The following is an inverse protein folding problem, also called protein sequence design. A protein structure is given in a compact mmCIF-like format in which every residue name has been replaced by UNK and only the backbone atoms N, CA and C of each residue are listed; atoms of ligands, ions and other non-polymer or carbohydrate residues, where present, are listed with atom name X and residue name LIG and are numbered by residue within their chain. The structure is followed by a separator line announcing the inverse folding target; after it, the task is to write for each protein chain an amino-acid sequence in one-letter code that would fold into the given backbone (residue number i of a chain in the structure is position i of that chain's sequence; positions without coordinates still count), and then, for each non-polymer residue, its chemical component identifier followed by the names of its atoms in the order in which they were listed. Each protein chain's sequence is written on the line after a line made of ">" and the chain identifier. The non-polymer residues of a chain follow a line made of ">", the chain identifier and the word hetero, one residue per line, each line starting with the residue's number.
data_IF_012725415023
#
_entry.id   IF_012725415023
#
_cell.length_a   1.000
_cell.length_b   1.000
_cell.length_c   1.000
_cell.angle_alpha   90.00
_cell.angle_beta   90.00
_cell.angle_gamma   90.00
#
_symmetry.space_group_name_H-M   'P 1'
#
loop_
_entity.id
_entity.type
_entity.pdbx_description
1 polymer ?
#
# COMPACT_ATOMS: atom_id res chain seq x y z
N UNK A 1 -32.37 -5.42 37.26
CA UNK A 1 -31.58 -4.68 36.09
C UNK A 1 -30.40 -5.21 35.59
N UNK A 2 -31.09 -5.52 34.36
CA UNK A 2 -29.91 -6.31 33.52
C UNK A 2 -30.57 -4.79 32.04
N UNK A 3 -29.05 -3.74 32.19
CA UNK A 3 -29.91 -2.52 31.06
C UNK A 3 -28.70 -2.91 29.46
N UNK A 4 -29.12 -2.46 28.09
CA UNK A 4 -29.00 -2.80 27.04
C UNK A 4 -27.19 -2.72 26.76
N UNK A 5 -26.33 -2.24 28.12
CA UNK A 5 -25.30 -3.06 28.32
C UNK A 5 -24.50 -4.12 28.74
N UNK A 6 -24.91 -5.17 28.59
CA UNK A 6 -25.00 -6.20 29.53
C UNK A 6 -23.77 -7.08 28.22
N UNK A 7 -24.46 -6.66 26.85
CA UNK A 7 -23.53 -7.13 25.77
C UNK A 7 -22.66 -6.07 24.95
N UNK A 8 -22.24 -4.93 25.48
CA UNK A 8 -21.33 -4.26 24.93
C UNK A 8 -19.89 -4.72 24.67
N UNK A 9 -19.35 -4.85 23.88
CA UNK A 9 -17.93 -5.58 23.16
C UNK A 9 -17.32 -4.19 22.75
N UNK A 10 -16.64 -3.99 23.70
CA UNK A 10 -15.13 -2.74 22.90
C UNK A 10 -13.96 -3.43 22.65
N UNK A 11 -13.61 -2.62 22.26
CA UNK A 11 -11.78 -2.72 21.11
C UNK A 11 -10.75 -3.44 22.21
N UNK A 12 -10.83 -3.03 23.46
CA UNK A 12 -10.55 -3.10 24.51
C UNK A 12 -10.31 -4.67 24.86
N UNK A 13 -11.77 -5.20 24.85
CA UNK A 13 -12.60 -6.25 25.38
C UNK A 13 -11.61 -7.63 24.15
N UNK A 14 -11.57 -7.24 23.13
CA UNK A 14 -11.39 -7.26 21.88
C UNK A 14 -9.78 -8.22 22.00
N UNK A 15 -9.14 -7.15 22.40
CA UNK A 15 -7.65 -7.68 22.16
C UNK A 15 -7.39 -7.92 23.61
N UNK A 16 -8.01 -7.71 24.60
CA UNK A 16 -7.56 -8.01 26.29
C UNK A 16 -7.75 -9.89 26.32
N UNK A 17 -8.41 -10.64 25.35
CA UNK A 17 -9.28 -11.21 25.21
C UNK A 17 -9.03 -12.42 24.35
N UNK A 18 -7.75 -11.64 23.48
CA UNK A 18 -7.49 -12.17 22.07
C UNK A 18 -8.31 -12.94 21.54
N UNK A 19 -9.04 -11.98 21.05
CA UNK A 19 -10.47 -12.34 19.91
C UNK A 19 -10.08 -11.54 18.50
N UNK A 20 -10.33 -12.53 17.60
CA UNK A 20 -10.70 -11.76 16.26
C UNK A 20 -11.78 -10.71 16.32
N UNK A 21 -11.93 -9.74 15.46
CA UNK A 21 -13.15 -9.56 15.54
C UNK A 21 -13.55 -9.04 13.49
N UNK A 22 -14.26 -9.63 12.97
CA UNK A 22 -14.88 -9.15 11.65
C UNK A 22 -15.95 -8.23 11.68
N UNK A 23 -15.67 -7.16 11.12
CA UNK A 23 -16.95 -6.07 10.62
C UNK A 23 -16.92 -6.57 8.77
N UNK A 24 -18.64 -6.38 9.07
CA UNK A 24 -18.80 -6.16 7.17
C UNK A 24 -19.52 -5.35 7.43
N UNK A 25 -18.80 -4.20 6.66
CA UNK A 25 -19.64 -3.26 6.54
C UNK A 25 -20.46 -3.16 4.69
N UNK A 26 -21.50 -3.48 4.34
CA UNK A 26 -22.21 -3.02 3.01
C UNK A 26 -22.61 -1.92 2.67
N UNK A 27 -21.40 -1.01 1.87
CA UNK A 27 -22.19 0.20 1.55
C UNK A 27 -23.03 0.42 0.46
N UNK A 28 -23.05 -0.46 -0.23
CA UNK A 28 -24.39 -0.63 -1.24
C UNK A 28 -25.69 -0.32 -1.35
N UNK A 29 -26.14 0.00 -0.08
CA UNK A 29 -27.36 -0.63 0.65
C UNK A 29 -27.70 0.77 0.85
N UNK A 30 -26.81 0.93 2.35
CA UNK A 30 -27.08 2.55 2.88
C UNK A 30 -25.72 3.43 2.89
N UNK A 31 -25.40 3.88 2.16
CA UNK A 31 -23.89 4.32 1.55
C UNK A 31 -23.42 5.36 2.85
N UNK A 32 -24.35 6.50 3.52
CA UNK A 32 -23.91 7.73 4.46
C UNK A 32 -23.86 6.47 5.87
N UNK A 33 -24.62 6.08 6.49
CA UNK A 33 -25.01 5.25 7.36
C UNK A 33 -23.67 4.78 7.78
N UNK A 34 -23.73 3.43 6.49
CA UNK A 34 -22.45 2.70 6.78
C UNK A 34 -21.20 3.20 6.68
N UNK A 35 -20.69 4.55 5.84
CA UNK A 35 -19.67 5.31 5.85
C UNK A 35 -19.91 5.67 7.36
N UNK A 36 -20.53 6.24 7.95
CA UNK A 36 -20.28 6.79 9.65
C UNK A 36 -20.35 5.93 10.38
N UNK A 37 -21.09 4.75 10.10
CA UNK A 37 -19.90 3.64 11.25
C UNK A 37 -19.01 3.29 11.07
N UNK A 38 -18.24 3.07 9.87
CA UNK A 38 -16.67 3.16 9.51
C UNK A 38 -15.81 3.85 9.99
N UNK A 39 -16.49 4.96 10.24
CA UNK A 39 -15.67 6.14 10.81
C UNK A 39 -15.74 6.09 11.91
N UNK A 40 -16.54 5.63 12.70
CA UNK A 40 -17.01 5.66 14.31
C UNK A 40 -15.98 4.41 14.48
N UNK A 41 -16.22 3.48 14.07
CA UNK A 41 -14.98 2.91 13.99
C UNK A 41 -13.62 2.80 14.17
N UNK A 42 -13.17 3.37 13.58
CA UNK A 42 -11.82 3.85 13.31
C UNK A 42 -11.42 5.04 14.12
N UNK A 43 -12.28 5.63 14.44
CA UNK A 43 -12.15 6.43 15.61
C UNK A 43 -12.05 5.67 16.76
N UNK A 44 -13.01 5.27 17.19
CA UNK A 44 -12.43 4.00 18.21
C UNK A 44 -11.24 3.03 18.42
N UNK A 45 -11.04 3.01 16.79
CA UNK A 45 -9.62 2.54 17.18
C UNK A 45 -8.54 3.33 16.93
N UNK A 46 -8.47 4.65 16.95
CA UNK A 46 -7.61 5.80 17.20
C UNK A 46 -7.76 5.75 18.70
N UNK A 47 -8.41 5.91 19.16
CA UNK A 47 -8.52 5.31 21.26
C UNK A 47 -7.88 4.70 21.46
N UNK A 48 -7.93 3.45 21.25
CA UNK A 48 -7.04 2.28 21.43
C UNK A 48 -5.72 2.36 21.33
N UNK A 49 -5.73 3.05 20.13
CA UNK A 49 -3.76 3.28 19.85
C UNK A 49 -3.13 4.42 20.58
N UNK A 50 -4.02 5.20 20.95
CA UNK A 50 -3.05 6.32 21.54
C UNK A 50 -3.29 6.16 23.38
N UNK A 51 -4.17 5.42 24.19
CA UNK A 51 -4.21 4.60 25.27
C UNK A 51 -2.75 3.70 25.20
N UNK A 52 -2.96 2.45 24.30
CA UNK A 52 -1.72 1.78 23.77
C UNK A 52 0.08 2.41 23.64
N UNK A 53 -0.38 3.35 23.01
CA UNK A 53 1.20 4.32 22.91
C UNK A 53 1.45 5.02 24.31
N UNK A 54 0.42 5.89 25.27
CA UNK A 54 1.20 6.21 26.65
C UNK A 54 1.39 5.15 27.63
N UNK A 55 0.60 4.18 27.85
CA UNK A 55 1.37 2.92 28.54
C UNK A 55 2.37 2.09 28.03
N UNK A 56 2.82 2.18 26.83
CA UNK A 56 3.93 1.97 26.38
C UNK A 56 5.29 3.11 27.07
N UNK A 57 5.04 4.42 26.84
CA UNK A 57 5.71 5.20 27.29
C UNK A 57 6.15 5.07 28.52
N UNK A 58 4.80 4.56 29.43
CA UNK A 58 4.84 4.14 30.54
C UNK A 58 5.60 2.68 31.06
N UNK A 59 6.36 2.23 30.17
CA UNK A 59 6.93 0.70 30.21
C UNK A 59 6.06 -0.44 29.99
N UNK A 60 4.78 -0.02 29.65
CA UNK A 60 3.70 -1.55 29.65
C UNK A 60 3.96 -2.07 28.03
N UNK A 61 4.42 -3.27 28.07
CA UNK A 61 4.48 -4.34 26.95
C UNK A 61 2.92 -4.59 26.49
N UNK A 62 2.65 -4.61 25.47
CA UNK A 62 1.14 -4.82 24.93
C UNK A 62 1.63 -6.41 23.57
N UNK A 63 0.24 -6.88 22.99
CA UNK A 63 0.65 -7.90 22.48
C UNK A 63 0.46 -7.47 21.05
N UNK A 64 1.05 -7.84 20.34
CA UNK A 64 1.02 -7.23 18.60
C UNK A 64 -0.30 -7.32 18.01
N UNK A 65 -1.08 -6.53 17.69
CA UNK A 65 -2.72 -5.94 16.81
C UNK A 65 -2.36 -5.92 15.43
N UNK A 66 -2.91 -6.61 14.82
CA UNK A 66 -3.18 -6.94 13.27
C UNK A 66 -4.20 -5.93 12.59
N UNK A 67 -4.40 -5.15 12.12
CA UNK A 67 -6.05 -4.31 11.67
C UNK A 67 -5.86 -4.53 10.14
N UNK A 68 -6.51 -5.04 9.91
CA UNK A 68 -6.95 -5.32 7.79
C UNK A 68 -7.89 -4.64 7.48
N UNK A 69 -7.94 -3.51 6.66
CA UNK A 69 -9.00 -2.72 6.11
C UNK A 69 -9.24 -3.06 4.81
N UNK A 70 -10.10 -3.34 4.24
CA UNK A 70 -10.66 -3.65 2.81
C UNK A 70 -11.23 -2.36 2.69
N UNK A 71 -11.01 -2.40 1.22
CA UNK A 71 -10.94 -0.86 0.42
C UNK A 71 -11.62 0.10 1.74
N UNK A 72 -10.34 0.90 2.31
CA UNK A 72 -11.06 1.86 3.21
C UNK A 72 -11.15 3.01 2.73
N UNK A 73 -10.29 3.64 1.66
CA UNK A 73 -10.88 5.28 1.06
C UNK A 73 -12.01 5.55 1.58
N UNK A 74 -13.32 5.29 1.65
CA UNK A 74 -14.77 5.99 1.68
C UNK A 74 -14.55 6.16 3.75
N UNK A 75 -13.90 5.19 4.58
CA UNK A 75 -14.45 5.34 5.74
C UNK A 75 -13.13 6.55 6.25
N UNK A 76 -12.17 6.75 5.48
CA UNK A 76 -10.67 7.50 5.73
C UNK A 76 -11.20 9.22 6.59
N UNK A 77 -10.13 9.63 7.47
CA UNK A 77 -10.65 10.94 7.36
C UNK A 77 -9.28 11.61 7.84
N UNK A 78 -8.87 12.81 7.96
CA UNK A 78 -7.36 14.01 7.50
C UNK A 78 -6.77 13.19 8.96
N UNK A 79 -7.28 13.19 10.12
CA UNK A 79 -6.25 12.63 11.43
C UNK A 79 -5.69 11.11 11.36
N UNK A 80 -6.44 10.09 10.40
CA UNK A 80 -6.06 8.65 10.19
C UNK A 80 -4.71 8.64 9.92
N UNK A 81 -4.20 9.52 9.06
CA UNK A 81 -2.06 9.68 8.77
C UNK A 81 -2.06 9.70 9.84
N UNK A 82 -2.13 10.38 11.25
CA UNK A 82 -1.26 10.58 12.22
C UNK A 82 -1.24 8.84 12.94
N UNK A 83 -2.31 8.33 13.07
CA UNK A 83 -2.70 7.24 13.47
C UNK A 83 -1.76 6.24 13.05
N UNK A 84 -1.78 6.15 11.81
CA UNK A 84 -0.74 5.08 10.67
C UNK A 84 0.38 4.64 11.64
N UNK A 85 1.24 6.63 11.62
CA UNK A 85 2.57 6.63 12.09
C UNK A 85 2.67 6.28 13.88
N UNK A 86 1.69 6.56 14.69
CA UNK A 86 1.65 6.25 16.07
C UNK A 86 1.31 4.65 16.24
N UNK A 87 1.42 3.92 15.93
CA UNK A 87 0.64 2.35 15.47
C UNK A 87 1.60 1.70 15.75
N UNK A 88 3.01 1.89 14.92
CA UNK A 88 3.82 1.48 14.85
C UNK A 88 4.66 1.55 16.48
N UNK A 89 4.42 2.41 17.23
CA UNK A 89 4.78 2.61 18.52
C UNK A 89 4.13 2.12 19.73
N UNK A 90 2.75 1.98 19.49
CA UNK A 90 2.14 0.75 19.57
C UNK A 90 1.72 -0.29 19.51
N UNK A 91 3.15 -1.45 19.03
CA UNK A 91 2.67 -2.60 18.75
C UNK A 91 1.40 -3.01 17.45
N UNK A 92 1.20 -1.95 16.84
CA UNK A 92 0.19 -2.41 15.67
C UNK A 92 0.34 -2.27 14.62
N UNK A 93 -0.06 -3.04 13.70
CA UNK A 93 0.05 -3.10 12.09
C UNK A 93 -1.07 -3.12 11.37
N UNK A 94 -0.93 -2.21 10.50
CA UNK A 94 -1.86 -1.73 9.66
C UNK A 94 -1.56 -2.63 8.02
N UNK A 95 -2.60 -3.56 7.88
CA UNK A 95 -2.65 -3.70 6.15
C UNK A 95 -4.29 -2.70 5.31
N UNK A 96 -3.94 -2.09 4.58
CA UNK A 96 -5.01 -1.81 4.16
C UNK A 96 -4.92 -1.63 2.39
N UNK A 97 -6.49 -1.67 2.04
CA UNK A 97 -6.34 -1.58 0.59
C UNK A 97 -7.45 -0.98 -0.01
N UNK A 98 -7.31 -0.25 -1.29
CA UNK A 98 -7.91 0.46 -1.90
C UNK A 98 -6.94 0.58 -3.60
N UNK A 99 -8.69 0.89 -4.25
CA UNK A 99 -8.13 0.64 -5.41
C UNK A 99 -6.90 1.50 -6.33
N UNK A 100 -6.88 2.64 -5.96
CA UNK A 100 -5.76 3.87 -5.88
C UNK A 100 -5.52 4.95 -5.47
N UNK A 101 -4.35 5.33 -5.26
CA UNK A 101 -3.87 6.51 -3.95
C UNK A 101 -4.77 7.57 -4.40
N UNK A 102 -5.35 8.34 -5.52
CA UNK A 102 -5.75 9.64 -5.91
C UNK A 102 -7.05 9.17 -4.97
N UNK A 103 -7.97 8.19 -4.64
CA UNK A 103 -9.05 8.52 -4.31
C UNK A 103 -8.68 9.22 -2.35
N UNK A 104 -7.86 8.86 -1.89
CA UNK A 104 -7.47 9.65 -0.72
C UNK A 104 -7.05 11.32 -0.68
N UNK A 105 -7.24 11.76 -2.29
CA UNK A 105 -7.25 12.82 -2.06
C UNK A 105 -8.57 14.00 -2.27
N UNK A 106 -10.02 13.14 -1.93
CA UNK A 106 -11.34 13.54 -1.59
C UNK A 106 -10.90 13.67 0.13
N UNK A 107 -10.22 13.17 1.05
CA UNK A 107 -9.96 13.56 1.84
C UNK A 107 -8.78 15.08 2.05
N UNK A 108 -7.98 14.12 1.61
CA UNK A 108 -7.03 16.19 1.65
C UNK A 108 -5.63 15.35 0.30
N UNK A 109 -5.03 15.96 -0.07
CA UNK A 109 -3.91 15.64 -0.40
C UNK A 109 -2.71 15.59 -0.06
N UNK A 110 -2.55 16.24 1.11
CA UNK A 110 -1.91 15.94 2.52
C UNK A 110 -2.20 14.37 3.20
N UNK A 111 -3.11 14.28 3.19
CA UNK A 111 -3.41 12.92 3.72
C UNK A 111 -3.30 11.79 2.80
N UNK A 112 -3.86 11.78 1.54
CA UNK A 112 -2.78 10.72 0.27
C UNK A 112 -1.40 10.88 0.89
N UNK A 113 -0.58 11.73 0.90
CA UNK A 113 1.03 12.07 0.32
C UNK A 113 1.22 11.24 1.85
N UNK A 114 0.77 11.43 2.83
CA UNK A 114 1.28 10.76 4.08
C UNK A 114 0.53 9.13 4.68
N UNK A 115 -0.22 9.04 3.84
CA UNK A 115 -0.62 7.52 3.72
C UNK A 115 0.20 6.84 2.43
N UNK A 116 0.22 7.66 1.83
CA UNK A 116 1.02 6.79 1.00
C UNK A 116 2.82 6.71 1.10
N UNK A 117 3.87 7.74 2.19
CA UNK A 117 4.55 7.64 2.22
C UNK A 117 5.13 6.84 3.57
N UNK A 118 4.16 6.98 4.72
CA UNK A 118 4.07 6.07 6.13
C UNK A 118 3.80 4.47 5.61
N UNK A 119 3.63 3.93 4.86
CA UNK A 119 3.54 2.45 4.48
C UNK A 119 4.89 2.03 4.25
N UNK A 120 5.55 1.24 5.01
CA UNK A 120 7.07 0.31 5.55
C UNK A 120 7.30 -0.88 3.49
N UNK A 121 5.60 -1.52 3.93
CA UNK A 121 5.71 -2.29 3.23
C UNK A 121 4.15 -1.94 1.68
N UNK A 122 4.62 -1.88 0.89
CA UNK A 122 3.32 -1.30 -0.70
C UNK A 122 3.38 -2.42 -1.33
N UNK A 123 2.37 -3.05 -2.18
CA UNK A 123 1.54 -3.83 -2.71
C UNK A 123 1.07 -3.54 -3.69
N UNK A 124 1.23 -3.32 -5.35
CA UNK A 124 1.06 -3.22 -6.36
C UNK A 124 0.37 -4.40 -7.35
N UNK A 125 -1.01 -3.76 -7.44
CA UNK A 125 -1.32 -5.36 -8.44
C UNK A 125 -1.80 -4.80 -9.67
N UNK A 126 -2.30 -4.97 -10.80
CA UNK A 126 -2.13 -4.02 -11.89
C UNK A 126 -3.20 -2.72 -11.60
N UNK A 127 -2.79 -2.22 -12.33
CA UNK A 127 -3.49 -0.82 -12.16
C UNK A 127 -2.99 -0.08 -13.51
N UNK A 128 -4.17 0.82 -14.29
CA UNK A 128 -3.95 1.41 -15.11
C UNK A 128 -3.39 3.37 -14.83
N UNK A 129 -3.91 3.11 -13.27
CA UNK A 129 -4.11 4.78 -12.83
C UNK A 129 -2.62 5.39 -12.30
N UNK A 130 -2.43 5.93 -13.44
CA UNK A 130 -0.84 6.75 -13.49
C UNK A 130 -0.06 7.38 -12.67
N UNK A 131 -1.13 8.46 -11.29
CA UNK A 131 -0.62 8.64 -10.15
C UNK A 131 -0.11 7.41 -9.18
N UNK A 132 -0.72 6.79 -9.17
CA UNK A 132 -0.34 5.16 -8.48
C UNK A 132 0.84 4.63 -9.30
N UNK A 133 0.80 4.31 -9.85
CA UNK A 133 1.86 3.51 -10.86
C UNK A 133 3.75 4.96 -10.63
N UNK A 134 3.50 5.71 -10.89
CA UNK A 134 4.52 6.91 -10.58
C UNK A 134 4.75 7.14 -9.33
N UNK A 135 4.19 6.91 -8.76
CA UNK A 135 4.59 7.16 -7.04
C UNK A 135 5.32 5.57 -6.49
N UNK A 136 4.39 4.38 -7.15
CA UNK A 136 5.33 3.14 -6.75
C UNK A 136 6.60 3.02 -7.47
N UNK A 137 7.20 3.78 -8.72
CA UNK A 137 8.44 3.73 -9.52
C UNK A 137 8.76 4.68 -8.63
N UNK A 138 8.43 5.66 -8.36
CA UNK A 138 9.66 6.65 -7.85
C UNK A 138 10.59 5.95 -6.48
N UNK A 139 9.28 5.03 -5.73
CA UNK A 139 9.46 4.37 -4.16
C UNK A 139 10.51 3.12 -4.27
N UNK A 140 10.60 2.71 -5.89
CA UNK A 140 10.95 1.34 -5.99
C UNK A 140 12.73 1.65 -6.40
N UNK A 141 13.42 2.47 -6.06
CA UNK A 141 14.80 3.03 -5.36
C UNK A 141 14.94 3.07 -7.20
N UNK A 142 15.66 4.03 -7.92
CA UNK A 142 16.80 4.01 -9.26
C UNK A 142 17.94 3.44 -8.84
N UNK A 143 18.50 2.75 -10.14
CA UNK A 143 19.50 2.26 -10.15
C UNK A 143 20.17 2.23 -11.62
N UNK A 144 21.88 2.52 -11.62
CA UNK A 144 22.09 2.96 -12.96
C UNK A 144 21.88 1.55 -13.77
N UNK A 145 21.51 1.86 -14.94
CA UNK A 145 21.74 1.20 -15.69
C UNK A 145 22.54 1.94 -17.61
N UNK A 146 23.74 1.10 -17.85
CA UNK A 146 24.02 1.40 -19.24
C UNK A 146 23.39 1.26 -20.60
N UNK A 147 23.42 1.81 -21.15
CA UNK A 147 22.26 2.16 -22.62
C UNK A 147 23.35 2.02 -23.86
N UNK A 148 23.46 1.06 -24.49
CA UNK A 148 24.49 0.85 -25.70
C UNK A 148 23.36 1.19 -26.66
N UNK A 149 23.25 2.55 -27.11
CA UNK A 149 22.25 2.65 -28.50
C UNK A 149 23.48 2.09 -29.79
N UNK A 150 23.08 1.23 -30.48
CA UNK A 150 23.72 1.36 -31.95
C UNK A 150 22.94 1.88 -33.00
N UNK A 151 23.33 2.35 -33.64
CA UNK A 151 22.83 3.22 -35.29
C UNK A 151 23.11 2.24 -36.00
N UNK A 152 21.65 1.40 -36.65
CA UNK A 152 21.64 0.55 -38.24
C UNK A 152 21.28 1.35 -38.39
N UNK A 153 22.29 1.10 -40.09
CA UNK A 153 21.82 1.46 -40.99
C UNK A 153 21.49 0.77 -41.87
N UNK A 154 20.37 0.20 -42.73
CA UNK A 154 19.95 -0.17 -43.68
C UNK A 154 20.06 0.06 -45.29
N UNK A 155 20.99 -0.67 -45.77
CA UNK A 155 21.34 -0.52 -47.26
C UNK A 155 20.70 -1.52 -47.93
N UNK A 156 19.79 -0.91 -49.28
CA UNK A 156 19.72 -1.14 -50.54
C UNK A 156 18.34 -1.34 -50.40
N UNK A 157 17.42 -0.66 -51.48
CA UNK A 157 16.33 -0.77 -52.16
C UNK A 157 15.67 -2.31 -52.20
N UNK A 158 16.36 -3.60 -52.30
CA UNK A 158 16.05 -4.51 -53.01
C UNK A 158 15.60 -5.53 -51.98
N UNK A 159 17.10 -5.67 -51.45
CA UNK A 159 17.72 -6.72 -49.95
C UNK A 159 17.87 -5.95 -49.17
N UNK A 160 17.43 -6.14 -47.45
CA UNK A 160 17.23 -5.18 -46.64
C UNK A 160 19.05 -6.18 -45.70
N UNK A 161 19.85 -5.71 -46.59
CA UNK A 161 20.82 -5.93 -45.09
C UNK A 161 21.08 -5.56 -44.22
N UNK A 162 20.54 -5.40 -42.78
CA UNK A 162 21.07 -5.07 -41.89
C UNK A 162 22.35 -4.84 -41.89
N UNK A 163 22.71 -3.65 -41.65
CA UNK A 163 24.22 -3.62 -41.13
C UNK A 163 24.27 -2.53 -40.26
N UNK A 164 24.72 -3.08 -38.69
CA UNK A 164 24.87 -2.71 -37.58
C UNK A 164 26.34 -2.15 -37.65
N UNK A 165 26.08 -0.38 -37.50
CA UNK A 165 27.37 0.56 -37.92
C UNK A 165 27.59 0.47 -36.36
N UNK A 166 29.44 0.90 -36.22
CA UNK A 166 29.99 0.46 -35.57
C UNK A 166 30.64 1.79 -34.79
N UNK A 167 29.26 2.80 -34.60
CA UNK A 167 29.31 3.87 -33.70
C UNK A 167 28.07 3.59 -32.96
N UNK A 168 28.25 3.69 -31.48
CA UNK A 168 27.65 3.85 -30.65
C UNK A 168 27.59 4.52 -29.19
N UNK A 169 26.88 5.23 -28.88
CA UNK A 169 26.94 5.89 -27.59
C UNK A 169 26.00 5.04 -26.56
N UNK A 170 27.13 4.80 -25.43
CA UNK A 170 27.03 4.54 -24.00
C UNK A 170 26.39 5.82 -23.45
N UNK A 171 25.39 5.47 -23.01
CA UNK A 171 24.92 6.69 -21.86
C UNK A 171 24.49 5.84 -20.78
N UNK A 172 24.46 6.93 -19.75
CA UNK A 172 23.70 6.22 -18.36
C UNK A 172 22.65 7.02 -18.54
N UNK A 173 21.98 5.65 -17.84
CA UNK A 173 20.29 5.69 -17.69
C UNK A 173 19.73 5.59 -16.49
N UNK A 174 19.33 6.34 -15.44
CA UNK A 174 19.06 6.11 -14.67
C UNK A 174 17.19 5.34 -14.94
N UNK A 175 17.36 4.14 -14.21
CA UNK A 175 16.15 3.23 -14.39
C UNK A 175 15.52 2.82 -12.98
N UNK A 176 14.33 2.46 -12.86
CA UNK A 176 13.54 2.30 -11.43
C UNK A 176 13.32 0.70 -11.49
N UNK A 177 13.75 0.17 -10.43
CA UNK A 177 13.19 -1.19 -10.08
C UNK A 177 12.08 -2.03 -10.76
N UNK A 178 10.96 -1.08 -10.21
CA UNK A 178 10.05 -1.63 -10.82
C UNK A 178 9.46 -0.80 -12.10
N UNK A 179 8.95 -1.76 -13.62
CA UNK A 179 8.50 -1.07 -14.89
C UNK A 179 7.37 -0.83 -15.11
N UNK A 180 6.91 0.64 -15.60
CA UNK A 180 5.79 1.00 -15.88
C UNK A 180 4.77 -0.09 -16.71
N UNK A 181 5.29 -0.44 -17.46
CA UNK A 181 4.84 -1.39 -18.49
C UNK A 181 4.24 -2.68 -17.62
N UNK A 182 5.08 -3.27 -17.22
CA UNK A 182 4.75 -4.56 -16.03
C UNK A 182 3.92 -4.21 -15.06
N UNK A 183 3.96 -2.92 -14.40
CA UNK A 183 2.78 -2.97 -13.31
C UNK A 183 0.92 -3.28 -14.48
N UNK A 184 1.80 -2.32 -15.37
CA UNK A 184 0.25 -1.90 -16.46
C UNK A 184 -0.25 -3.43 -16.99
N UNK A 185 0.70 -4.15 -17.42
CA UNK A 185 -0.06 -5.08 -18.27
C UNK A 185 0.01 -6.34 -17.14
N UNK A 186 0.36 -6.05 -15.97
CA UNK A 186 0.56 -7.48 -14.85
C UNK A 186 -0.99 -8.66 -15.29
N UNK A 187 -0.91 -9.88 -15.17
CA UNK A 187 -1.85 -11.11 -15.07
C UNK A 187 -2.61 -10.95 -13.38
N UNK A 188 -3.47 -11.46 -14.18
CA UNK A 188 -4.62 -11.51 -12.44
C UNK A 188 -3.71 -12.64 -11.66
N UNK A 189 -3.92 -12.07 -10.44
CA UNK A 189 -2.55 -13.47 -9.49
C UNK A 189 -1.46 -12.62 -9.06
N UNK A 190 -1.43 -11.74 -9.75
CA UNK A 190 -0.21 -11.45 -9.58
C UNK A 190 0.14 -9.90 -8.77
N UNK A 191 1.57 -9.73 -8.23
CA UNK A 191 1.33 -8.04 -8.13
C UNK A 191 3.30 -8.25 -7.50
N UNK A 192 3.68 -6.85 -7.50
CA UNK A 192 4.75 -6.56 -6.83
C UNK A 192 4.87 -5.59 -5.59
N UNK A 193 5.75 -6.12 -4.77
CA UNK A 193 5.93 -5.39 -3.60
C UNK A 193 7.33 -4.36 -3.45
N UNK A 194 7.17 -3.84 -2.36
CA UNK A 194 8.16 -2.82 -2.21
C UNK A 194 8.38 -3.26 -0.51
N UNK A 195 9.05 -3.23 0.06
CA UNK A 195 9.62 -3.59 1.63
C UNK A 195 10.83 -2.34 1.91
N UNK A 196 11.01 -2.14 2.53
CA UNK A 196 11.66 -1.46 3.51
C UNK A 196 12.30 -1.68 4.54
N UNK A 197 13.48 -2.59 4.26
CA UNK A 197 14.01 -3.39 5.65
C UNK A 197 15.08 -2.79 5.87
N UNK A 198 15.64 -2.89 7.79
CA UNK A 198 16.38 -2.22 8.51
C UNK A 198 17.77 -2.82 7.83
N UNK A 199 17.65 -4.03 7.72
CA UNK A 199 19.16 -4.69 7.07
C UNK A 199 19.34 -4.69 5.58
N UNK A 200 18.58 -4.62 4.50
CA UNK A 200 18.82 -4.71 3.35
C UNK A 200 18.33 -3.89 2.93
N UNK A 201 17.79 -2.88 3.08
CA UNK A 201 17.56 -1.42 2.35
C UNK A 201 15.99 -1.91 1.79
N UNK A 202 15.97 -1.09 0.54
CA UNK A 202 14.86 -1.48 -0.59
C UNK A 202 14.87 -2.94 -0.48
N UNK A 203 13.68 -3.27 -0.49
CA UNK A 203 13.66 -5.01 -1.01
C UNK A 203 12.24 -4.43 -2.49
N UNK A 204 12.48 -4.69 -3.60
CA UNK A 204 11.83 -5.10 -4.77
C UNK A 204 11.18 -6.33 -5.05
N UNK A 205 10.23 -6.99 -5.17
CA UNK A 205 9.97 -8.23 -5.56
C UNK A 205 9.07 -8.47 -6.33
N UNK A 206 8.65 -9.43 -6.81
CA UNK A 206 7.66 -9.95 -7.94
C UNK A 206 7.00 -11.06 -7.51
N UNK A 207 5.91 -11.01 -7.13
CA UNK A 207 5.43 -11.93 -6.18
C UNK A 207 3.69 -12.67 -7.29
N UNK A 208 4.14 -14.06 -7.73
CA UNK A 208 3.17 -14.96 -8.12
C UNK A 208 2.13 -15.36 -7.39
N UNK A 209 1.04 -15.01 -6.91
CA UNK A 209 -0.38 -15.71 -6.13
C UNK A 209 -0.72 -17.11 -7.23
N UNK A 210 -0.18 -17.98 -7.10
CA UNK A 210 -1.22 -19.56 -8.08
C UNK A 210 -2.64 -19.26 -7.31
N UNK A 211 -3.40 -19.37 -8.20
CA UNK A 211 -4.92 -19.93 -7.63
C UNK A 211 -4.59 -21.05 -7.52
N UNK A 212 -4.81 -21.26 -6.83
CA UNK A 212 -5.71 -23.22 -6.31
C UNK A 212 -6.49 -23.24 -7.35
N UNK A 213 -6.57 -24.38 -8.24
CA UNK A 213 -7.45 -25.02 -8.75
C UNK A 213 -8.53 -25.78 -8.07
N UNK A 214 -9.69 -24.37 -8.28
CA UNK A 214 -10.83 -24.67 -7.94
C UNK A 214 -11.86 -25.80 -8.71
#
# INVERSE_FOLDING_TARGET
>A
MTGPYDNLLSLDDVIDKNLILIVSLNTNVESKSTIALGRILLQNLQLMIGKRYAGYTSGQVYPFVSVFMDEFAPFAYANFATIINQARGANVGFLTSMQNLPQLAEVSQSFQDNVGSSANTKFILRTSEEKTVQNFLNESAKFTKFRKSMKIETAGMFNADIKVGDTGTQSEVVDTRAQDFHIKTMPTGQMEFLMSDHQAGKIHQFLHVRRGLS
#
